data_IF_029864325185
#
_entry.id   IF_029864325185
#
_cell.length_a   1.000
_cell.length_b   1.000
_cell.length_c   1.000
_cell.angle_alpha   90.00
_cell.angle_beta   90.00
_cell.angle_gamma   90.00
#
_symmetry.space_group_name_H-M   'P 1'
#
loop_
_entity.id
_entity.type
_entity.pdbx_description
1 polymer ?
#
# COMPACT_ATOMS: atom_id res chain seq x y z
N UNK A 1 0.38 45.73 -4.67
CA UNK A 1 0.17 44.85 -4.27
C UNK A 1 -0.86 43.84 -3.33
N UNK A 2 -1.18 42.95 -4.11
CA UNK A 2 -2.16 41.82 -3.77
C UNK A 2 -2.26 40.52 -4.72
N UNK A 3 -1.45 39.39 -4.05
CA UNK A 3 -1.54 38.29 -4.58
C UNK A 3 -2.84 37.84 -3.91
N UNK A 4 -3.72 37.64 -4.15
CA UNK A 4 -5.15 36.53 -3.88
C UNK A 4 -4.07 35.02 -3.59
N UNK A 5 -4.43 34.95 -1.89
CA UNK A 5 -3.76 33.18 -2.69
C UNK A 5 -5.09 32.45 -2.62
N UNK A 6 -5.29 32.03 -3.77
CA UNK A 6 -6.42 30.99 -4.01
C UNK A 6 -5.99 29.51 -4.34
N UNK A 7 -6.62 29.01 -3.18
CA UNK A 7 -6.09 27.49 -2.67
C UNK A 7 -6.73 27.19 -4.01
N UNK A 8 -5.59 25.87 -4.73
CA UNK A 8 -5.87 25.29 -5.58
C UNK A 8 -6.51 24.51 -4.78
N UNK A 9 -8.04 23.84 -5.41
CA UNK A 9 -9.00 22.48 -4.82
C UNK A 9 -8.96 21.83 -5.70
N UNK A 10 -8.68 20.41 -5.72
CA UNK A 10 -9.16 18.99 -6.53
C UNK A 10 -9.94 18.73 -6.15
N UNK A 11 -11.17 18.51 -7.31
CA UNK A 11 -12.16 17.55 -6.94
C UNK A 11 -11.91 16.06 -7.23
N UNK A 12 -12.60 15.47 -6.95
CA UNK A 12 -12.73 13.77 -7.52
C UNK A 12 -14.71 13.33 -7.67
N UNK A 13 -14.68 12.40 -8.75
CA UNK A 13 -15.91 12.30 -9.32
C UNK A 13 -16.58 10.98 -8.92
N UNK A 14 -15.94 10.61 -8.00
CA UNK A 14 -15.90 9.44 -7.25
C UNK A 14 -15.09 8.48 -5.95
N UNK A 15 -15.34 7.47 -5.59
CA UNK A 15 -14.50 6.14 -4.95
C UNK A 15 -15.29 5.24 -5.34
N UNK A 16 -14.44 4.21 -4.95
CA UNK A 16 -14.55 2.31 -5.68
C UNK A 16 -13.49 1.74 -4.96
N UNK A 17 -14.46 0.94 -4.00
CA UNK A 17 -13.82 -0.11 -3.65
C UNK A 17 -13.54 -1.64 -4.30
N UNK A 18 -12.24 -2.14 -4.30
CA UNK A 18 -11.54 -2.87 -4.64
C UNK A 18 -12.53 -4.58 -3.78
N UNK A 19 -13.02 -5.38 -4.45
CA UNK A 19 -13.21 -7.04 -3.75
C UNK A 19 -12.20 -6.90 -2.75
N UNK A 20 -12.92 -7.08 -1.44
CA UNK A 20 -12.19 -6.99 -0.37
C UNK A 20 -11.29 -8.79 -0.31
N UNK A 21 -10.34 -9.00 0.11
CA UNK A 21 -9.32 -10.14 0.25
C UNK A 21 -9.34 -10.41 -1.39
N UNK A 22 -9.43 -9.75 -2.14
CA UNK A 22 -9.06 -10.51 -3.97
C UNK A 22 -7.69 -9.97 -3.76
N UNK A 23 -6.19 -10.11 -3.82
CA UNK A 23 -5.51 -9.92 -3.76
C UNK A 23 -4.56 -9.58 -5.45
N UNK A 24 -5.39 -10.00 -6.71
CA UNK A 24 -5.44 -10.05 -8.37
C UNK A 24 -6.09 -8.90 -8.56
N UNK A 25 -7.51 -8.29 -7.85
CA UNK A 25 -7.93 -7.46 -7.74
C UNK A 25 -7.34 -5.95 -7.18
N UNK A 26 -6.56 -6.77 -6.58
CA UNK A 26 -5.62 -5.44 -5.74
C UNK A 26 -4.58 -4.72 -7.05
N UNK A 27 -3.95 -6.03 -7.02
CA UNK A 27 -2.60 -5.61 -8.04
C UNK A 27 -3.42 -4.87 -9.42
N UNK A 28 -4.36 -5.43 -9.92
CA UNK A 28 -4.99 -4.96 -11.50
C UNK A 28 -5.52 -3.53 -10.74
N UNK A 29 -5.85 -3.14 -9.95
CA UNK A 29 -6.36 -1.79 -9.95
C UNK A 29 -5.31 -0.92 -9.07
N UNK A 30 -4.39 -1.20 -8.56
CA UNK A 30 -2.94 -0.56 -8.23
C UNK A 30 -2.31 -0.35 -9.58
N UNK A 31 -2.12 -1.20 -10.55
CA UNK A 31 -2.21 -0.89 -11.89
C UNK A 31 -2.30 0.54 -12.58
N UNK A 32 -3.25 0.92 -11.95
CA UNK A 32 -4.14 1.94 -12.57
C UNK A 32 -3.71 3.17 -11.81
N UNK A 33 -3.58 3.15 -10.73
CA UNK A 33 -4.10 4.46 -9.47
C UNK A 33 -3.56 4.36 -8.08
N UNK A 34 -2.77 4.75 -7.44
CA UNK A 34 -2.54 4.44 -5.63
C UNK A 34 -3.78 4.10 -5.30
N UNK A 35 -3.66 3.23 -4.26
CA UNK A 35 -4.54 2.45 -3.71
C UNK A 35 -4.74 2.97 -2.06
N UNK A 36 -6.25 3.45 -1.20
CA UNK A 36 -5.71 3.56 -0.06
C UNK A 36 -6.15 2.05 0.52
N UNK A 37 -5.14 1.58 1.25
CA UNK A 37 -5.43 0.14 2.44
C UNK A 37 -5.36 0.62 3.55
N UNK A 38 -5.85 -0.77 4.42
CA UNK A 38 -5.59 -1.15 5.85
C UNK A 38 -4.94 -2.11 6.09
N UNK A 39 -3.79 -1.78 6.99
CA UNK A 39 -3.08 -3.12 7.20
C UNK A 39 -3.00 -2.92 9.04
N UNK A 40 -2.64 -4.11 9.57
CA UNK A 40 -1.91 -3.82 10.94
C UNK A 40 -0.59 -3.27 11.28
N UNK A 41 -0.42 -2.76 12.22
CA UNK A 41 0.54 -1.85 12.33
C UNK A 41 1.00 -1.53 13.31
N UNK A 42 0.30 -2.17 14.67
CA UNK A 42 1.05 -1.96 15.96
C UNK A 42 1.59 -3.15 16.54
N UNK A 43 2.46 -4.22 15.54
CA UNK A 43 3.09 -5.05 15.64
C UNK A 43 4.57 -4.36 15.71
N UNK A 44 5.00 -4.93 16.98
CA UNK A 44 6.53 -4.64 17.27
C UNK A 44 7.47 -5.30 15.94
N UNK A 45 7.26 -5.80 14.95
CA UNK A 45 7.72 -5.77 13.99
C UNK A 45 8.03 -4.92 12.58
N UNK A 46 6.53 -3.91 12.65
CA UNK A 46 6.67 -3.13 11.84
C UNK A 46 6.71 -1.66 12.93
N UNK A 47 6.61 -1.54 14.04
CA UNK A 47 7.28 -0.32 14.77
C UNK A 47 8.68 -0.21 14.20
N UNK A 48 9.99 -1.15 14.20
CA UNK A 48 11.21 -1.08 14.04
C UNK A 48 11.54 -1.10 12.78
N UNK A 49 10.78 -1.32 11.37
CA UNK A 49 11.07 -1.67 10.50
C UNK A 49 12.15 -0.65 9.55
N UNK A 50 13.17 -1.09 9.86
CA UNK A 50 14.27 -0.31 8.57
C UNK A 50 14.62 -0.68 7.73
N UNK A 51 14.07 -0.89 6.74
CA UNK A 51 14.02 -1.51 5.17
C UNK A 51 14.69 -2.61 5.09
N UNK A 52 15.08 -3.55 6.22
CA UNK A 52 15.49 -4.73 6.07
C UNK A 52 14.94 -5.96 7.40
N UNK A 53 13.95 -6.16 6.22
CA UNK A 53 12.65 -7.22 7.35
C UNK A 53 14.09 -8.34 7.39
N UNK A 54 13.83 -9.05 8.92
CA UNK A 54 14.95 -10.08 9.18
C UNK A 54 14.46 -11.37 8.37
N UNK A 55 13.93 -11.60 7.47
CA UNK A 55 13.23 -12.81 6.39
C UNK A 55 14.93 -13.12 6.36
N UNK A 56 15.35 -14.37 6.96
CA UNK A 56 16.39 -14.83 6.55
C UNK A 56 16.44 -15.88 4.87
N UNK A 57 15.07 -15.57 4.16
CA UNK A 57 14.88 -16.11 2.50
C UNK A 57 14.89 -14.47 1.78
N UNK A 58 14.39 -13.53 2.08
CA UNK A 58 14.31 -12.38 1.09
C UNK A 58 14.68 -11.29 1.59
N UNK A 59 15.93 -10.56 1.28
CA UNK A 59 16.37 -9.40 1.98
C UNK A 59 15.21 -8.22 1.57
N UNK A 60 14.28 -7.60 2.41
CA UNK A 60 13.65 -6.97 2.24
C UNK A 60 11.77 -7.12 1.94
N UNK A 61 11.57 -8.47 2.33
CA UNK A 61 10.36 -8.85 2.48
C UNK A 61 10.09 -8.87 3.45
N UNK A 62 9.16 -8.43 4.19
CA UNK A 62 8.60 -8.61 5.53
C UNK A 62 7.09 -9.76 5.61
N UNK A 63 7.65 -10.88 5.89
CA UNK A 63 7.44 -12.36 6.45
C UNK A 63 6.96 -12.61 7.43
N UNK A 64 7.18 -11.49 8.57
CA UNK A 64 7.17 -11.28 10.14
C UNK A 64 5.44 -11.30 10.65
N UNK A 65 5.11 -12.08 11.60
CA UNK A 65 4.05 -12.20 11.88
C UNK A 65 3.25 -11.11 12.11
N UNK A 66 1.84 -11.48 11.00
CA UNK A 66 0.95 -9.80 11.26
C UNK A 66 -0.35 -10.26 11.33
N UNK A 67 -1.22 -9.67 12.14
CA UNK A 67 -2.65 -9.83 12.04
C UNK A 67 -3.07 -9.12 11.11
N UNK A 68 -4.73 -9.44 11.24
CA UNK A 68 -6.11 -8.85 10.72
C UNK A 68 -7.18 -7.98 11.16
N UNK A 69 -6.58 -7.45 12.65
CA UNK A 69 -7.36 -6.42 13.03
C UNK A 69 -6.50 -5.13 12.97
N UNK A 70 -6.91 -4.67 11.69
CA UNK A 70 -6.34 -3.13 11.04
C UNK A 70 -6.80 -1.93 11.54
N UNK A 71 -5.79 -1.32 11.81
CA UNK A 71 -5.64 -0.69 12.66
C UNK A 71 -5.06 0.92 11.88
N UNK A 72 -4.15 0.91 10.58
CA UNK A 72 -3.52 1.44 9.94
C UNK A 72 -4.01 1.51 8.56
N UNK A 73 -4.31 3.29 7.79
CA UNK A 73 -4.33 3.11 6.82
C UNK A 73 -2.83 3.76 6.01
N UNK A 74 -2.76 3.06 4.97
CA UNK A 74 -1.67 3.64 3.90
C UNK A 74 -2.18 3.85 2.20
N UNK A 75 -1.27 4.57 1.90
CA UNK A 75 -1.32 4.58 0.20
C UNK A 75 -0.24 3.23 -0.44
N UNK A 76 -1.12 2.33 -0.83
CA UNK A 76 -0.57 1.27 -2.03
C UNK A 76 0.06 1.64 -3.27
N UNK A 77 1.43 2.32 -3.58
CA UNK A 77 2.04 2.79 -4.90
C UNK A 77 2.37 2.21 -5.83
N UNK A 78 2.68 0.64 -5.76
CA UNK A 78 3.35 -0.09 -6.52
C UNK A 78 3.33 -1.74 -6.09
N UNK A 79 3.62 -2.68 -6.63
CA UNK A 79 3.64 -3.53 -6.46
C UNK A 79 4.63 -4.49 -7.92
N UNK A 80 6.15 -5.03 -6.55
CA UNK A 80 7.07 -5.80 -7.41
C UNK A 80 6.12 -7.26 -8.15
N UNK A 81 5.92 -7.17 -9.44
CA UNK A 81 5.41 -8.77 -10.13
C UNK A 81 7.12 -8.80 -10.36
N UNK A 82 6.82 -10.13 -9.35
CA UNK A 82 8.48 -11.20 -10.03
C UNK A 82 7.47 -12.01 -11.79
N UNK A 83 8.38 -11.21 -12.46
CA UNK A 83 7.81 -11.99 -13.68
C UNK A 83 8.68 -13.33 -13.59
N UNK A 84 7.53 -14.64 -13.77
CA UNK A 84 7.33 -16.11 -13.99
C UNK A 84 7.92 -15.66 -15.32
N UNK A 85 9.02 -16.29 -15.65
CA UNK A 85 10.09 -16.30 -16.59
C UNK A 85 8.59 -17.47 -17.57
N UNK A 86 8.18 -16.75 -18.30
CA UNK A 86 7.41 -17.24 -19.47
C UNK A 86 8.46 -17.91 -20.46
N UNK A 87 9.08 -18.79 -20.25
CA UNK A 87 8.97 -19.96 -21.65
C UNK A 87 9.97 -20.99 -20.96
#
# INVERSE_FOLDING_TARGET
MAHGDESEVVTINGYHDVPRNDEQSLVKALAHQPLSVAIEASGRDFQFYKGLCKSQIYKGVCDGHCGTDLDHGVAAVDTEQQRELTT
#
